data_IF_227685426861
#
_entry.id   IF_227685426861
#
_cell.length_a   1.000
_cell.length_b   1.000
_cell.length_c   1.000
_cell.angle_alpha   90.00
_cell.angle_beta   90.00
_cell.angle_gamma   90.00
#
_symmetry.space_group_name_H-M   'P 1'
#
loop_
_entity.id
_entity.type
_entity.pdbx_description
1 polymer ?
#
# COMPACT_ATOMS: atom_id res chain seq x y z
N UNK A 1 27.29 34.79 -27.78
CA UNK A 1 26.37 35.39 -26.63
C UNK A 1 25.69 34.12 -26.31
N UNK A 2 25.49 33.70 -26.99
CA UNK A 2 24.31 32.17 -26.45
C UNK A 2 24.20 31.43 -25.37
N UNK A 3 25.34 31.12 -24.99
CA UNK A 3 25.82 30.74 -23.25
C UNK A 3 24.52 31.05 -22.58
N UNK A 4 24.15 31.82 -22.07
CA UNK A 4 23.27 33.04 -21.35
C UNK A 4 22.22 32.03 -21.19
N UNK A 5 21.29 32.28 -22.82
CA UNK A 5 20.22 31.87 -22.96
C UNK A 5 20.17 30.04 -22.92
N UNK A 6 21.07 29.55 -23.35
CA UNK A 6 21.45 28.00 -23.46
C UNK A 6 21.39 27.51 -21.61
N UNK A 7 21.37 28.42 -20.62
CA UNK A 7 21.85 28.22 -19.09
C UNK A 7 20.49 28.15 -18.71
N UNK A 8 20.06 29.57 -19.22
CA UNK A 8 18.36 29.59 -18.97
C UNK A 8 17.45 28.44 -19.22
N UNK A 9 17.34 28.16 -20.51
CA UNK A 9 17.01 26.76 -21.33
C UNK A 9 17.11 25.66 -20.64
N UNK A 10 18.50 25.53 -20.10
CA UNK A 10 18.55 24.43 -19.27
C UNK A 10 17.91 24.04 -17.76
N UNK A 11 18.08 25.33 -17.12
CA UNK A 11 17.45 25.82 -15.70
C UNK A 11 15.85 25.39 -15.73
N UNK A 12 15.46 25.96 -16.86
CA UNK A 12 13.78 25.81 -16.73
C UNK A 12 13.63 24.51 -17.11
N UNK A 13 14.16 23.81 -18.18
CA UNK A 13 14.12 22.22 -18.34
C UNK A 13 14.35 21.34 -17.05
N UNK A 14 15.15 21.69 -16.53
CA UNK A 14 15.51 20.93 -15.29
C UNK A 14 14.54 21.36 -13.94
N UNK A 15 13.94 22.07 -14.05
CA UNK A 15 12.98 22.55 -13.33
C UNK A 15 11.58 21.96 -13.45
N UNK A 16 11.66 21.89 -14.85
CA UNK A 16 10.24 21.10 -15.08
C UNK A 16 10.29 19.38 -15.15
N UNK A 17 11.31 19.33 -15.15
CA UNK A 17 11.70 17.78 -15.13
C UNK A 17 12.10 17.20 -13.69
N UNK A 18 12.17 18.11 -13.09
CA UNK A 18 11.98 17.99 -10.89
C UNK A 18 10.52 17.95 -10.97
N UNK A 19 9.88 18.75 -11.53
CA UNK A 19 8.19 18.62 -11.01
C UNK A 19 7.78 17.82 -11.78
N UNK A 20 8.07 17.47 -12.90
CA UNK A 20 7.23 16.61 -13.53
C UNK A 20 7.47 14.96 -12.28
N UNK A 21 8.88 14.71 -11.82
CA UNK A 21 9.04 13.93 -11.16
C UNK A 21 8.81 13.68 -9.55
N UNK A 22 8.12 14.66 -9.50
CA UNK A 22 7.97 15.08 -8.01
C UNK A 22 6.45 15.27 -8.56
N UNK A 23 5.55 15.52 -9.24
CA UNK A 23 4.02 14.95 -9.56
C UNK A 23 4.16 13.38 -9.82
N UNK A 24 4.76 12.73 -10.58
CA UNK A 24 4.63 11.23 -10.47
C UNK A 24 5.10 10.51 -9.34
N UNK A 25 5.66 10.59 -8.37
CA UNK A 25 5.91 10.28 -7.01
C UNK A 25 5.03 10.83 -6.25
N UNK A 26 4.60 11.92 -6.02
CA UNK A 26 3.57 12.24 -5.40
C UNK A 26 2.04 11.44 -6.07
N UNK A 27 2.05 11.40 -6.95
CA UNK A 27 0.58 10.83 -7.56
C UNK A 27 0.92 8.68 -7.09
N UNK A 28 2.19 8.43 -7.46
CA UNK A 28 2.65 6.86 -6.96
C UNK A 28 2.46 6.79 -5.14
N UNK A 29 2.54 7.89 -4.77
CA UNK A 29 2.54 8.10 -3.19
C UNK A 29 1.36 7.81 -3.15
N UNK A 30 -0.06 8.87 -3.68
CA UNK A 30 -1.26 9.14 -3.10
C UNK A 30 -1.93 7.71 -3.36
N UNK A 31 -1.33 7.35 -4.70
CA UNK A 31 -2.62 5.46 -5.20
C UNK A 31 -1.79 4.55 -4.33
N UNK A 32 -0.50 4.50 -3.48
CA UNK A 32 -0.04 3.25 -2.73
C UNK A 32 -0.92 3.57 -1.84
N UNK A 33 -0.97 4.96 -0.80
CA UNK A 33 -1.70 5.15 0.48
C UNK A 33 -3.22 4.75 -0.03
N UNK A 34 -4.01 5.39 -1.01
CA UNK A 34 -5.46 4.90 -1.18
C UNK A 34 -5.39 3.44 -1.43
N UNK A 35 -4.50 2.70 -1.89
CA UNK A 35 -4.78 1.52 -2.19
C UNK A 35 -4.43 0.45 -0.46
N UNK A 36 -3.52 1.38 0.52
CA UNK A 36 -3.56 0.66 1.52
C UNK A 36 -4.83 0.76 2.46
N UNK A 37 -5.56 1.92 2.28
CA UNK A 37 -6.59 2.05 2.87
C UNK A 37 -7.53 1.45 2.69
N UNK A 38 -7.76 1.03 1.02
CA UNK A 38 -8.91 0.40 0.59
C UNK A 38 -8.35 -1.04 1.26
N UNK A 39 -7.51 -1.56 1.27
CA UNK A 39 -7.27 -2.76 1.83
C UNK A 39 -7.24 -2.88 3.30
N UNK A 40 -7.23 -2.06 3.68
CA UNK A 40 -7.25 -1.88 5.82
C UNK A 40 -8.61 -1.53 5.94
N UNK A 41 -9.80 -0.97 5.38
CA UNK A 41 -10.89 -0.80 5.99
C UNK A 41 -11.88 -2.72 5.10
N UNK A 42 -11.40 -2.37 3.74
CA UNK A 42 -11.90 -3.53 3.26
C UNK A 42 -10.97 -5.19 4.26
N UNK A 43 -10.24 -5.24 5.15
CA UNK A 43 -9.82 -5.96 5.50
C UNK A 43 -10.79 -5.86 7.22
N UNK A 44 -11.08 -4.61 7.40
CA UNK A 44 -11.48 -4.93 8.84
C UNK A 44 -12.83 -5.18 8.60
N UNK A 45 -14.18 -4.98 7.81
CA UNK A 45 -15.30 -4.87 7.35
C UNK A 45 -15.04 -6.89 7.20
N UNK A 46 -14.53 -6.99 6.27
CA UNK A 46 -14.08 -8.44 6.04
C UNK A 46 -14.05 -9.35 7.10
N UNK A 47 -13.47 -8.88 7.76
CA UNK A 47 -13.10 -9.30 9.33
C UNK A 47 -14.20 -9.36 10.36
N UNK A 48 -14.97 -8.58 10.61
CA UNK A 48 -16.71 -8.48 10.97
C UNK A 48 -17.33 -8.93 10.59
N UNK A 49 -17.41 -9.04 8.94
CA UNK A 49 -18.85 -9.86 8.75
C UNK A 49 -18.55 -11.69 8.44
N UNK A 50 -17.10 -12.02 8.83
CA UNK A 50 -16.79 -13.00 8.78
C UNK A 50 -17.10 -13.64 10.01
N UNK A 51 -16.44 -12.83 10.96
CA UNK A 51 -16.67 -13.55 12.38
C UNK A 51 -18.52 -13.55 12.82
N UNK A 52 -18.61 -12.26 12.02
CA UNK A 52 -20.71 -12.35 12.51
C UNK A 52 -21.24 -13.78 11.66
N UNK A 53 -20.65 -13.77 10.43
CA UNK A 53 -21.42 -14.82 9.75
C UNK A 53 -20.98 -16.18 10.35
N UNK A 54 -19.81 -16.60 11.03
CA UNK A 54 -19.18 -17.72 11.49
C UNK A 54 -19.93 -18.00 13.29
N UNK A 55 -20.03 -16.89 13.80
CA UNK A 55 -20.69 -16.62 14.99
C UNK A 55 -21.92 -17.39 15.09
N UNK A 56 -22.69 -17.23 13.94
CA UNK A 56 -23.99 -17.54 13.95
C UNK A 56 -24.30 -19.43 13.84
N UNK A 57 -22.86 -20.09 13.05
CA UNK A 57 -22.67 -21.50 13.80
C UNK A 57 -21.58 -21.96 13.92
N UNK A 58 -20.85 -21.35 14.95
CA UNK A 58 -19.77 -21.69 15.80
C UNK A 58 -19.46 -20.92 17.05
N UNK A 59 -19.33 -21.78 18.48
CA UNK A 59 -18.86 -21.10 19.49
C UNK A 59 -17.47 -20.15 19.16
N UNK A 60 -18.70 -18.31 19.44
CA UNK A 60 -17.30 -17.32 19.36
C UNK A 60 -15.51 -17.66 19.23
N UNK A 61 -15.45 -18.61 20.48
CA UNK A 61 -13.78 -18.72 20.91
C UNK A 61 -13.37 -19.62 19.30
N UNK A 62 -14.33 -20.45 18.77
CA UNK A 62 -14.07 -21.17 17.26
C UNK A 62 -13.73 -20.15 16.28
N UNK A 63 -14.67 -18.92 16.25
CA UNK A 63 -14.42 -17.88 15.53
C UNK A 63 -13.69 -17.14 15.16
N UNK A 64 -13.12 -16.69 16.44
CA UNK A 64 -11.88 -15.61 16.50
C UNK A 64 -10.76 -16.55 16.17
N UNK A 65 -10.30 -17.89 16.37
CA UNK A 65 -9.23 -18.78 15.58
C UNK A 65 -9.75 -18.69 14.62
N UNK A 66 -10.64 -19.09 13.49
CA UNK A 66 -10.30 -18.80 12.68
C UNK A 66 -10.14 -17.82 11.99
N UNK A 67 -10.38 -16.51 12.36
CA UNK A 67 -10.18 -15.08 11.65
C UNK A 67 -8.94 -14.96 11.99
N UNK A 68 -8.36 -15.31 13.14
CA UNK A 68 -6.88 -14.96 13.66
C UNK A 68 -6.23 -15.67 12.40
N UNK A 69 -6.09 -17.35 12.53
CA UNK A 69 -5.52 -18.05 11.80
C UNK A 69 -5.53 -18.16 10.50
N UNK A 70 -6.30 -17.18 10.16
CA UNK A 70 -6.49 -16.38 8.57
C UNK A 70 -5.46 -15.65 8.54
N UNK A 71 -5.24 -14.40 9.22
CA UNK A 71 -4.23 -13.39 9.40
C UNK A 71 -2.69 -13.56 9.61
N UNK A 72 -2.79 -14.73 10.74
CA UNK A 72 -1.54 -15.25 10.81
C UNK A 72 -1.03 -15.57 9.72
N UNK A 73 -1.62 -16.75 8.61
CA UNK A 73 -1.17 -17.44 7.33
C UNK A 73 -0.82 -16.07 6.50
N UNK A 74 -1.53 -15.35 6.55
CA UNK A 74 -1.60 -14.16 5.52
C UNK A 74 -0.37 -13.07 6.06
N UNK A 75 -0.59 -12.51 7.42
CA UNK A 75 1.10 -12.07 7.55
C UNK A 75 2.01 -12.71 7.44
N UNK A 76 2.29 -14.48 7.88
CA UNK A 76 2.93 -15.08 7.70
C UNK A 76 3.70 -15.01 6.18
N UNK A 77 3.03 -15.10 5.33
CA UNK A 77 3.39 -15.54 4.06
C UNK A 77 4.03 -14.10 3.26
N UNK A 78 3.39 -12.77 4.22
CA UNK A 78 3.99 -11.69 3.58
C UNK A 78 5.66 -11.50 4.31
N UNK A 79 5.70 -12.20 5.45
CA UNK A 79 6.80 -12.06 6.06
C UNK A 79 7.69 -12.62 5.32
N UNK A 80 7.47 -14.19 5.06
CA UNK A 80 8.74 -14.99 4.12
C UNK A 80 9.14 -14.28 2.49
N UNK A 81 7.78 -13.52 2.06
CA UNK A 81 8.38 -12.88 0.81
C UNK A 81 9.64 -11.70 1.30
N UNK A 82 9.11 -10.88 2.06
CA UNK A 82 9.77 -10.41 2.51
C UNK A 82 11.21 -10.20 3.01
N UNK A 83 11.13 -11.39 3.91
CA UNK A 83 12.75 -12.03 4.28
C UNK A 83 13.50 -12.73 2.80
N UNK A 84 12.34 -13.16 1.70
CA UNK A 84 13.50 -13.53 0.39
C UNK A 84 13.51 -12.82 -0.64
N UNK A 85 13.18 -10.78 -0.19
CA UNK A 85 13.54 -10.20 -1.06
C UNK A 85 14.64 -9.64 -0.66
N UNK A 86 15.58 -9.74 0.85
CA UNK A 86 16.46 -8.89 1.56
C UNK A 86 17.56 -9.82 1.43
N UNK A 87 17.34 -11.14 1.29
CA UNK A 87 18.49 -12.59 0.96
C UNK A 87 18.59 -12.15 -0.73
#
# INVERSE_FOLDING_TARGET
>A
MIGPLLRVAASTAAARSLRVAAHEVLTHAALTFAAALAVGIGAVFLSFSAFAAIERHLDPAAASAIVGGFWAVLGGSYFVAARRRRN
#
